data_IF_089313355517
#
_entry.id   IF_089313355517
#
_cell.length_a   1.000
_cell.length_b   1.000
_cell.length_c   1.000
_cell.angle_alpha   90.00
_cell.angle_beta   90.00
_cell.angle_gamma   90.00
#
_symmetry.space_group_name_H-M   'P 1'
#
loop_
_entity.id
_entity.type
_entity.pdbx_description
1 polymer ?
#
# COMPACT_ATOMS: atom_id res chain seq x y z
N UNK A 1 -20.55 -21.25 -11.63
CA UNK A 1 -19.95 -19.64 -12.42
C UNK A 1 -18.39 -19.92 -12.32
N UNK A 2 -17.58 -19.86 -13.52
CA UNK A 2 -16.19 -19.22 -13.78
C UNK A 2 -16.00 -18.08 -13.00
N UNK A 3 -15.64 -17.84 -11.72
CA UNK A 3 -15.08 -16.57 -11.31
C UNK A 3 -13.57 -16.16 -12.01
N UNK A 4 -13.60 -15.85 -13.11
CA UNK A 4 -11.81 -15.63 -13.79
C UNK A 4 -11.14 -14.74 -12.56
N UNK A 5 -10.69 -15.53 -11.93
CA UNK A 5 -9.74 -14.29 -11.06
C UNK A 5 -9.24 -13.41 -12.25
N UNK A 6 -9.25 -11.87 -12.16
CA UNK A 6 -8.70 -11.27 -12.57
C UNK A 6 -7.41 -11.03 -12.43
N UNK A 7 -6.05 -11.60 -13.02
CA UNK A 7 -4.95 -11.37 -12.28
C UNK A 7 -4.29 -9.73 -12.14
N UNK A 8 -4.11 -9.54 -10.98
CA UNK A 8 -3.36 -7.97 -10.68
C UNK A 8 -2.64 -7.96 -11.54
N UNK A 9 -2.22 -6.86 -12.16
CA UNK A 9 -0.64 -6.34 -12.43
C UNK A 9 -0.19 -6.43 -11.34
N UNK A 10 1.57 -6.98 -11.34
CA UNK A 10 2.74 -6.88 -10.55
C UNK A 10 2.89 -5.49 -10.62
N UNK A 11 2.75 -4.57 -9.40
CA UNK A 11 3.35 -3.48 -9.16
C UNK A 11 4.54 -3.01 -8.89
N UNK A 12 5.09 -2.33 -9.66
CA UNK A 12 6.65 -1.88 -9.21
C UNK A 12 6.79 -1.06 -7.73
N UNK A 13 7.40 -1.81 -6.68
CA UNK A 13 7.69 -1.34 -5.72
C UNK A 13 8.83 -0.66 -5.25
N UNK A 14 9.19 0.62 -5.29
CA UNK A 14 10.21 1.51 -5.14
C UNK A 14 11.24 1.40 -4.04
N UNK A 15 10.27 1.54 -2.85
CA UNK A 15 10.99 1.24 -1.19
C UNK A 15 10.83 0.11 -1.04
N UNK A 16 11.02 -1.43 -1.04
CA UNK A 16 10.97 -2.52 -1.18
C UNK A 16 10.65 -3.41 -2.10
N UNK A 17 9.78 -4.35 -2.05
CA UNK A 17 9.80 -5.82 -2.68
C UNK A 17 8.02 -5.84 -2.40
N UNK A 18 7.48 -6.23 -3.95
CA UNK A 18 6.10 -6.64 -4.43
C UNK A 18 6.44 -8.22 -3.77
N UNK A 19 4.90 -8.22 -2.96
CA UNK A 19 5.17 -9.55 -2.59
C UNK A 19 3.74 -10.30 -3.10
N UNK A 20 2.34 -9.67 -3.39
CA UNK A 20 1.20 -10.02 -3.77
C UNK A 20 0.38 -8.68 -3.82
N UNK A 21 -0.95 -8.92 -4.90
CA UNK A 21 -1.92 -8.32 -5.28
C UNK A 21 -2.87 -8.88 -5.33
N UNK A 22 -4.51 -8.55 -4.63
CA UNK A 22 -5.54 -9.23 -5.20
C UNK A 22 -6.71 -8.09 -5.35
N UNK A 23 -7.51 -8.77 -6.71
CA UNK A 23 -8.38 -8.03 -6.42
C UNK A 23 -9.91 -8.32 -6.49
N UNK A 24 -10.57 -7.80 -5.58
CA UNK A 24 -11.84 -7.85 -5.22
C UNK A 24 -12.84 -7.03 -5.75
N UNK A 25 -13.33 -7.86 -6.72
CA UNK A 25 -14.28 -6.51 -7.48
C UNK A 25 -13.48 -4.85 -8.19
N UNK A 26 -13.93 -4.10 -7.32
CA UNK A 26 -13.45 -2.89 -7.52
C UNK A 26 -12.17 -2.29 -6.45
N UNK A 27 -11.94 -3.84 -5.78
CA UNK A 27 -11.03 -3.01 -4.81
C UNK A 27 -9.87 -4.09 -4.82
N UNK A 28 -8.40 -3.13 -4.28
CA UNK A 28 -7.05 -3.73 -4.68
C UNK A 28 -7.01 -4.30 -2.75
N UNK A 29 -6.20 -4.85 -2.73
CA UNK A 29 -5.46 -5.37 -1.46
C UNK A 29 -4.08 -5.73 -1.60
N UNK A 30 -3.03 -4.59 -1.68
CA UNK A 30 -1.42 -5.01 -1.59
C UNK A 30 -0.57 -5.25 -0.87
N UNK A 31 0.12 -6.08 -0.71
CA UNK A 31 1.05 -6.69 0.71
C UNK A 31 2.17 -6.09 -0.02
N UNK A 32 3.29 -5.85 0.63
CA UNK A 32 4.72 -4.96 0.46
C UNK A 32 5.18 -5.46 1.21
N UNK A 33 6.72 -5.81 1.36
CA UNK A 33 8.23 -6.24 2.19
C UNK A 33 8.64 -4.98 1.68
N UNK A 34 9.40 -3.78 3.20
CA UNK A 34 9.83 -3.28 3.31
C UNK A 34 11.56 -3.71 3.88
N UNK A 35 12.70 -2.75 3.64
CA UNK A 35 13.93 -3.43 4.41
C UNK A 35 13.76 -3.19 5.57
N UNK A 36 14.48 -3.98 6.43
CA UNK A 36 14.88 -3.77 8.18
C UNK A 36 15.67 -2.70 8.66
N UNK A 37 16.58 -1.76 7.47
CA UNK A 37 17.09 -0.91 8.23
C UNK A 37 16.80 0.57 8.39
N UNK A 38 15.80 0.60 8.90
CA UNK A 38 14.74 2.19 8.58
C UNK A 38 13.62 2.43 9.65
N UNK A 39 14.11 3.85 10.43
CA UNK A 39 13.12 4.23 11.48
C UNK A 39 12.20 3.71 11.15
N UNK A 40 11.10 4.35 12.25
CA UNK A 40 9.66 4.31 11.69
C UNK A 40 8.85 5.29 11.18
N UNK A 41 9.80 6.51 11.11
CA UNK A 41 9.24 7.11 9.95
C UNK A 41 10.03 7.60 8.76
N UNK A 42 10.75 6.88 8.23
CA UNK A 42 11.44 5.89 7.40
C UNK A 42 10.49 5.03 6.68
N UNK A 43 9.53 3.91 7.68
CA UNK A 43 8.98 3.19 6.88
C UNK A 43 7.72 3.62 6.50
N UNK A 44 6.91 4.52 7.38
CA UNK A 44 6.01 5.14 6.58
C UNK A 44 5.86 6.09 5.77
N UNK A 45 7.18 6.89 5.55
CA UNK A 45 7.10 7.67 4.49
C UNK A 45 7.46 6.89 3.27
N UNK A 46 8.38 6.07 3.37
CA UNK A 46 8.46 5.17 2.14
C UNK A 46 7.33 3.72 1.43
N UNK A 47 6.29 3.65 2.33
CA UNK A 47 4.75 2.95 2.35
C UNK A 47 4.16 4.14 1.65
N UNK A 48 3.84 5.29 2.26
CA UNK A 48 3.48 6.45 1.58
C UNK A 48 3.67 6.61 0.11
N UNK A 49 5.19 6.93 -0.16
CA UNK A 49 5.60 6.95 -1.50
C UNK A 49 5.46 6.24 -2.17
N UNK A 50 5.38 4.28 -2.06
CA UNK A 50 5.02 3.55 -2.88
C UNK A 50 3.59 3.79 -3.47
N UNK A 51 2.24 3.52 -2.60
CA UNK A 51 0.93 4.15 -3.12
C UNK A 51 0.88 4.99 -3.77
N UNK A 52 1.65 6.56 -3.38
CA UNK A 52 1.33 7.80 -4.42
C UNK A 52 1.86 7.11 -5.47
N UNK A 53 2.98 6.21 -5.96
CA UNK A 53 3.89 6.08 -7.28
C UNK A 53 2.85 4.91 -7.92
N UNK A 54 1.89 3.91 -7.26
CA UNK A 54 0.72 3.02 -7.55
C UNK A 54 -0.13 3.59 -8.19
N UNK A 55 -1.30 5.13 -7.67
CA UNK A 55 -1.80 6.11 -8.02
C UNK A 55 -1.80 6.62 -9.04
N UNK A 56 -0.57 7.21 -8.93
CA UNK A 56 -0.28 8.35 -10.17
C UNK A 56 0.55 7.43 -11.83
N UNK A 57 1.04 6.51 -11.54
CA UNK A 57 1.93 5.63 -12.48
C UNK A 57 1.72 4.60 -12.87
N UNK A 58 1.00 3.50 -12.09
CA UNK A 58 0.94 2.55 -12.26
C UNK A 58 -0.79 1.73 -12.36
N UNK A 59 -1.47 2.42 -12.54
CA UNK A 59 -3.03 2.33 -12.42
C UNK A 59 -3.96 2.05 -11.11
N UNK A 60 -3.02 2.37 -10.21
CA UNK A 60 -4.19 2.47 -9.22
C UNK A 60 -5.36 3.37 -8.67
N UNK A 61 -5.29 4.05 -9.47
CA UNK A 61 -6.56 5.22 -9.81
C UNK A 61 -7.70 4.45 -10.26
N UNK A 62 -7.65 3.47 -11.34
CA UNK A 62 -8.58 2.40 -11.50
C UNK A 62 -9.92 1.96 -10.17
N UNK A 63 -9.32 1.58 -8.68
CA UNK A 63 -9.64 1.05 -7.95
C UNK A 63 -10.13 2.10 -7.16
N UNK A 64 -11.89 1.12 -6.62
CA UNK A 64 -12.99 1.87 -5.54
C UNK A 64 -12.48 2.31 -4.20
N UNK A 65 -11.21 1.37 -4.05
CA UNK A 65 -10.73 1.13 -2.33
C UNK A 65 -9.30 0.50 -2.70
N UNK A 66 -8.23 0.78 -2.12
CA UNK A 66 -6.65 0.53 -1.99
C UNK A 66 -6.78 0.12 -0.19
N UNK A 67 -6.26 -1.05 0.18
CA UNK A 67 -5.55 -1.72 1.30
C UNK A 67 -4.30 -2.06 0.91
N UNK A 68 -3.83 -1.17 1.47
CA UNK A 68 -2.10 -1.34 1.32
C UNK A 68 -1.80 -2.14 2.65
N UNK A 69 -0.67 -3.60 2.68
CA UNK A 69 0.12 -3.49 3.99
C UNK A 69 1.20 -3.94 3.42
N UNK A 70 1.87 -3.22 4.37
CA UNK A 70 4.01 -3.00 4.91
C UNK A 70 3.90 -4.15 5.57
N UNK A 71 5.28 -4.95 5.19
CA UNK A 71 5.32 -6.50 6.09
C UNK A 71 7.03 -5.84 6.15
N UNK A 72 7.70 -6.63 7.59
CA UNK A 72 8.64 -6.38 7.60
C UNK A 72 9.75 -7.49 8.06
N UNK A 73 10.89 -8.13 7.78
CA UNK A 73 11.34 -9.60 8.20
C UNK A 73 11.52 -9.43 10.06
N UNK A 74 11.18 -10.05 10.56
CA UNK A 74 11.10 -10.16 11.52
C UNK A 74 12.97 -10.82 12.09
N UNK A 75 13.67 -10.60 13.48
CA UNK A 75 14.87 -11.08 13.63
C UNK A 75 14.54 -12.68 13.36
N UNK A 76 13.77 -13.33 13.73
CA UNK A 76 13.76 -14.97 13.33
C UNK A 76 13.22 -15.36 11.79
N UNK A 77 13.01 -14.45 11.17
CA UNK A 77 13.12 -14.91 9.81
C UNK A 77 11.51 -14.26 9.36
N UNK A 78 10.63 -14.67 9.82
CA UNK A 78 9.24 -14.19 9.45
C UNK A 78 8.38 -12.58 8.82
N UNK A 79 7.71 -12.53 8.15
CA UNK A 79 7.50 -11.28 7.90
C UNK A 79 5.95 -11.00 8.82
N UNK A 80 6.33 -9.81 9.35
CA UNK A 80 5.55 -9.36 10.63
C UNK A 80 4.34 -7.92 9.45
N UNK A 81 3.44 -7.90 9.91
CA UNK A 81 2.95 -6.61 9.54
C UNK A 81 3.40 -5.78 10.21
N UNK A 82 3.91 -4.32 9.22
CA UNK A 82 4.49 -3.33 10.08
C UNK A 82 3.43 -2.09 10.04
N UNK A 83 2.49 -1.75 9.10
CA UNK A 83 1.86 -0.88 8.93
C UNK A 83 0.88 -1.15 7.72
N UNK A 84 -0.57 -1.17 7.87
CA UNK A 84 -1.86 -0.97 6.60
C UNK A 84 -2.60 0.05 7.14
N UNK A 85 -2.56 0.60 5.84
CA UNK A 85 -3.96 1.66 5.53
C UNK A 85 -4.72 1.39 4.41
N UNK A 86 -5.94 1.71 4.52
CA UNK A 86 -7.25 1.89 3.22
C UNK A 86 -7.24 3.18 2.90
N UNK A 87 -7.49 3.00 1.98
CA UNK A 87 -7.65 4.42 0.95
C UNK A 87 -8.62 4.26 0.24
N UNK A 88 -9.97 5.29 0.09
CA UNK A 88 -11.58 5.16 -0.43
C UNK A 88 -11.43 6.21 -1.91
N UNK A 89 -12.19 5.81 -2.38
CA UNK A 89 -12.14 6.13 -3.63
C UNK A 89 -11.61 7.94 -4.17
N UNK A 90 -12.55 8.53 -3.23
CA UNK A 90 -12.32 10.60 -2.93
C UNK A 90 -10.56 10.47 -2.76
N UNK A 91 -9.85 9.91 -1.32
CA UNK A 91 -8.56 10.03 -0.94
C UNK A 91 -7.90 9.50 -2.14
N UNK A 92 -7.83 8.49 -3.51
CA UNK A 92 -7.10 8.25 -4.19
C UNK A 92 -7.31 9.21 -5.25
N UNK A 93 -8.38 9.51 -5.49
CA UNK A 93 -8.34 10.29 -6.98
C UNK A 93 -7.53 11.46 -6.47
N UNK A 94 -7.79 11.98 -5.05
CA UNK A 94 -6.72 13.22 -4.52
C UNK A 94 -5.68 12.84 -4.55
N UNK A 95 -5.15 12.16 -4.32
CA UNK A 95 -3.59 11.63 -4.30
C UNK A 95 -3.40 11.61 -6.27
N UNK A 96 -4.29 10.97 -6.82
CA UNK A 96 -4.15 10.90 -8.29
C UNK A 96 -4.03 12.49 -9.03
N UNK A 97 -4.96 13.32 -8.53
CA UNK A 97 -4.26 14.98 -8.90
C UNK A 97 -3.56 15.68 -7.90
N UNK A 98 -2.99 15.11 -7.33
CA UNK A 98 -1.60 15.54 -6.40
C UNK A 98 -2.30 16.77 -4.93
N UNK A 99 -3.59 17.03 -5.13
CA UNK A 99 -4.29 17.54 -3.98
C UNK A 99 -3.78 16.56 -2.48
N UNK A 100 -3.73 15.52 -2.47
CA UNK A 100 -2.89 14.73 -1.18
C UNK A 100 -1.77 14.32 -1.93
N UNK A 101 -0.80 14.70 -1.04
CA UNK A 101 0.59 14.66 -1.02
C UNK A 101 1.43 13.19 0.00
N UNK A 102 2.21 12.57 -1.09
CA UNK A 102 2.65 11.17 -0.15
C UNK A 102 2.85 11.23 1.49
N UNK A 103 3.33 12.70 1.88
CA UNK A 103 3.27 12.77 3.56
C UNK A 103 2.13 12.40 4.29
N UNK A 104 0.77 12.84 3.54
CA UNK A 104 0.00 13.26 3.83
C UNK A 104 -1.36 11.93 3.72
N UNK A 105 -0.87 10.96 3.11
CA UNK A 105 -1.59 9.51 2.68
C UNK A 105 -2.60 9.18 3.82
N UNK A 106 -1.74 8.64 5.28
CA UNK A 106 -1.76 7.99 6.75
C UNK A 106 -3.06 9.21 7.09
N UNK A 107 -2.96 9.72 6.88
CA UNK A 107 -3.50 11.44 7.90
C UNK A 107 -5.27 11.39 6.92
N UNK A 108 -5.07 11.23 5.85
CA UNK A 108 -6.44 10.83 4.70
C UNK A 108 -6.75 9.61 4.57
N UNK A 109 -6.26 8.37 5.41
CA UNK A 109 -6.59 7.54 5.19
C UNK A 109 -8.09 6.61 5.61
N UNK A 110 -8.97 5.68 6.09
CA UNK A 110 -10.02 5.69 6.28
C UNK A 110 -9.81 4.69 7.45
N UNK A 111 -8.59 3.55 7.79
CA UNK A 111 -8.55 2.93 8.21
C UNK A 111 -6.43 2.50 8.37
N UNK A 112 -6.71 3.06 9.62
CA UNK A 112 -4.57 2.78 9.61
C UNK A 112 -4.42 2.15 10.91
N UNK A 113 -3.62 1.35 10.78
CA UNK A 113 -3.16 0.54 12.32
C UNK A 113 -1.11 0.43 11.64
N UNK A 114 -0.65 0.67 12.94
CA UNK A 114 0.84 0.90 12.92
C UNK A 114 0.86 0.18 13.87
N UNK A 115 2.37 -1.22 13.60
CA UNK A 115 2.68 -2.17 14.52
C UNK A 115 2.86 -1.66 16.01
N UNK A 116 2.29 -1.56 16.93
CA UNK A 116 3.11 -1.31 18.56
C UNK A 116 4.38 -1.18 18.79
N UNK A 117 4.91 -2.75 18.19
CA UNK A 117 6.46 -2.78 18.50
C UNK A 117 7.15 -2.73 17.39
N UNK A 118 6.80 -1.37 16.05
CA UNK A 118 7.68 -0.82 15.46
C UNK A 118 8.85 -0.10 16.63
#
# INVERSE_FOLDING_TARGET
MKISKKICPIFKIQNGEFLEANREGDNLVIKTKIANDNTYKTIISKSELNIEDIIKNQGGDEFKEIQYISLMKTQLGDLDKIISFTLNKDTIKQIKTGEIKSNQIIENSIDTWISPNL
#
